data_IF_558754846629
#
_entry.id   IF_558754846629
#
_cell.length_a   1.000
_cell.length_b   1.000
_cell.length_c   1.000
_cell.angle_alpha   90.00
_cell.angle_beta   90.00
_cell.angle_gamma   90.00
#
_symmetry.space_group_name_H-M   'P 1'
#
loop_
_entity.id
_entity.type
_entity.pdbx_description
1 polymer ?
#
# COMPACT_ATOMS: atom_id res chain seq x y z
N UNK A 1 -40.61 -41.32 -4.05
CA UNK A 1 -41.13 -39.79 -3.91
C UNK A 1 -40.75 -39.23 -2.80
N UNK A 2 -40.06 -38.25 -2.60
CA UNK A 2 -39.50 -37.27 -1.76
C UNK A 2 -37.80 -36.29 -2.42
N UNK A 3 -38.58 -35.26 -2.50
CA UNK A 3 -37.32 -34.52 -2.73
C UNK A 3 -36.52 -33.81 -2.03
N UNK A 4 -35.15 -33.61 -2.22
CA UNK A 4 -34.69 -32.47 -1.14
C UNK A 4 -33.55 -31.67 -2.23
N UNK A 5 -34.32 -30.16 -2.87
CA UNK A 5 -33.56 -29.03 -3.36
C UNK A 5 -32.73 -28.96 -2.03
N UNK A 6 -31.23 -28.73 -2.43
CA UNK A 6 -30.24 -28.08 -1.39
C UNK A 6 -29.43 -27.11 -3.03
N UNK A 7 -30.08 -25.76 -2.54
CA UNK A 7 -29.22 -25.23 -3.47
C UNK A 7 -27.57 -24.15 -2.75
N UNK A 8 -27.07 -24.40 -3.12
CA UNK A 8 -25.41 -24.16 -2.70
C UNK A 8 -25.10 -23.16 -3.40
N UNK A 9 -24.89 -21.90 -2.64
CA UNK A 9 -24.50 -20.54 -3.06
C UNK A 9 -22.82 -20.37 -3.96
N UNK A 10 -22.89 -20.52 -4.60
CA UNK A 10 -21.86 -19.99 -5.35
C UNK A 10 -20.26 -19.21 -4.54
N UNK A 11 -20.56 -18.50 -3.43
CA UNK A 11 -19.89 -18.62 -2.36
C UNK A 11 -19.12 -19.09 -1.65
N UNK A 12 -19.47 -20.27 -1.59
CA UNK A 12 -18.82 -21.34 -1.01
C UNK A 12 -17.98 -22.20 -1.50
N UNK A 13 -17.78 -22.18 -3.15
CA UNK A 13 -16.84 -22.43 -3.75
C UNK A 13 -15.91 -22.52 -4.19
N UNK A 14 -15.60 -21.13 -3.55
CA UNK A 14 -13.73 -19.77 -3.79
C UNK A 14 -13.48 -20.70 -2.59
N UNK A 15 -13.85 -20.63 -1.28
CA UNK A 15 -13.06 -20.92 -0.38
C UNK A 15 -12.54 -22.25 0.25
N UNK A 16 -12.79 -23.10 -0.76
CA UNK A 16 -12.87 -25.08 -0.49
C UNK A 16 -11.28 -25.50 -0.85
N UNK A 17 -10.67 -24.55 -1.87
CA UNK A 17 -9.66 -24.77 -2.48
C UNK A 17 -8.95 -24.55 -1.76
N UNK A 18 -8.49 -23.72 -1.06
CA UNK A 18 -7.28 -23.13 0.38
C UNK A 18 -7.20 -24.31 1.84
N UNK A 19 -6.85 -25.54 1.31
CA UNK A 19 -6.70 -26.31 2.38
C UNK A 19 -5.13 -26.73 2.47
N UNK A 20 -4.06 -25.99 2.70
CA UNK A 20 -2.95 -26.55 2.65
C UNK A 20 -2.60 -27.73 4.08
N UNK A 21 -2.67 -28.65 2.63
CA UNK A 21 -2.37 -29.90 3.51
C UNK A 21 -0.57 -30.07 3.09
N UNK A 22 0.02 -30.07 4.19
CA UNK A 22 1.37 -30.36 4.38
C UNK A 22 1.59 -31.76 4.23
N UNK A 23 2.48 -32.06 3.23
CA UNK A 23 3.21 -33.27 2.20
C UNK A 23 3.81 -32.60 1.98
N UNK A 24 5.43 -33.45 1.42
CA UNK A 24 6.16 -32.60 0.37
C UNK A 24 6.10 -33.74 -0.97
N UNK A 25 5.83 -32.86 -1.90
CA UNK A 25 6.03 -32.91 -3.27
C UNK A 25 6.58 -31.86 -4.20
N UNK A 26 7.91 -31.98 -4.59
CA UNK A 26 9.04 -30.82 -5.11
C UNK A 26 7.71 -30.83 -6.58
N UNK A 27 8.87 -29.82 -6.90
CA UNK A 27 8.18 -29.40 -8.41
C UNK A 27 6.91 -28.30 -8.65
N UNK A 28 6.61 -27.87 -7.60
CA UNK A 28 5.44 -26.74 -8.40
C UNK A 28 6.11 -25.36 -7.28
N UNK A 29 7.14 -24.93 -8.00
CA UNK A 29 7.84 -23.72 -7.64
C UNK A 29 6.99 -22.48 -7.92
N UNK A 30 5.63 -22.12 -7.40
CA UNK A 30 4.91 -21.24 -6.92
C UNK A 30 5.46 -20.14 -6.26
N UNK A 31 6.07 -19.14 -6.53
CA UNK A 31 7.06 -18.59 -5.24
C UNK A 31 6.17 -17.64 -4.49
N UNK A 32 5.91 -18.44 -3.13
CA UNK A 32 5.20 -17.99 -2.29
C UNK A 32 6.35 -16.66 -1.34
N UNK A 33 5.82 -15.63 -2.18
CA UNK A 33 6.39 -14.36 -1.58
C UNK A 33 6.55 -13.05 -2.39
N UNK A 34 6.41 -13.39 -3.45
CA UNK A 34 6.15 -11.93 -4.41
C UNK A 34 4.78 -11.77 -4.92
N UNK A 35 3.67 -11.16 -4.37
CA UNK A 35 2.43 -10.89 -4.95
C UNK A 35 2.82 -9.84 -6.46
N UNK A 36 3.64 -8.61 -6.03
CA UNK A 36 3.73 -8.18 -7.53
C UNK A 36 4.04 -8.84 -8.94
N UNK A 37 5.09 -9.69 -8.46
CA UNK A 37 5.66 -10.51 -9.42
C UNK A 37 4.37 -11.73 -10.10
N UNK A 38 3.78 -12.68 -9.22
CA UNK A 38 2.05 -12.99 -9.50
C UNK A 38 1.39 -12.29 -10.38
N UNK A 39 0.84 -10.69 -10.29
CA UNK A 39 -0.07 -9.81 -10.97
C UNK A 39 0.52 -9.49 -12.01
N UNK A 40 2.25 -9.34 -12.17
CA UNK A 40 2.99 -9.63 -13.55
C UNK A 40 2.48 -10.78 -14.19
N UNK A 41 3.18 -11.68 -14.06
CA UNK A 41 2.26 -13.22 -14.62
C UNK A 41 1.11 -12.99 -15.03
N UNK A 42 0.07 -12.92 -13.98
CA UNK A 42 -1.32 -12.54 -14.43
C UNK A 42 -1.59 -11.75 -15.52
N UNK A 43 -1.05 -10.56 -15.73
CA UNK A 43 -1.11 -9.18 -16.13
C UNK A 43 -0.96 -9.64 -17.91
N UNK A 44 0.63 -10.61 -17.63
CA UNK A 44 1.01 -10.63 -19.08
C UNK A 44 0.40 -12.09 -20.02
N UNK A 45 -0.02 -12.89 -19.28
CA UNK A 45 -0.85 -14.04 -19.53
C UNK A 45 -2.06 -13.42 -20.05
N UNK A 46 -2.70 -12.32 -19.59
CA UNK A 46 -4.35 -12.35 -19.55
C UNK A 46 -3.77 -11.11 -21.05
N UNK A 47 -2.88 -10.41 -21.23
CA UNK A 47 -2.44 -9.52 -22.46
C UNK A 47 -2.33 -10.10 -23.81
N UNK A 48 -1.65 -11.75 -23.02
CA UNK A 48 -1.06 -12.35 -24.51
C UNK A 48 -2.59 -13.13 -24.86
N UNK A 49 -3.12 -13.74 -24.40
CA UNK A 49 -4.96 -14.01 -24.48
C UNK A 49 -5.72 -13.05 -24.77
N UNK A 50 -5.53 -11.72 -24.57
CA UNK A 50 -6.49 -10.61 -25.08
C UNK A 50 -7.21 -10.68 -26.34
N UNK A 51 -6.37 -11.24 -27.54
CA UNK A 51 -6.76 -11.62 -28.82
C UNK A 51 -6.79 -13.03 -28.80
N UNK A 52 -7.51 -14.01 -29.33
CA UNK A 52 -7.33 -15.36 -29.54
C UNK A 52 -6.23 -15.34 -30.55
N UNK A 53 -5.63 -16.38 -29.81
CA UNK A 53 -4.11 -16.58 -30.43
C UNK A 53 -4.27 -17.32 -32.46
N UNK A 54 -4.02 -16.87 -33.20
CA UNK A 54 -4.35 -18.10 -34.21
C UNK A 54 -3.65 -19.11 -34.33
N UNK A 55 -3.45 -20.15 -34.49
CA UNK A 55 -2.70 -21.36 -34.99
C UNK A 55 -2.20 -21.37 -36.53
N UNK A 56 -0.88 -21.58 -36.78
CA UNK A 56 -0.72 -21.95 -38.02
C UNK A 56 -0.16 -22.90 -38.61
N UNK A 57 -0.51 -23.75 -39.72
CA UNK A 57 0.64 -24.99 -39.88
C UNK A 57 1.26 -24.53 -41.48
N UNK A 58 2.40 -24.59 -41.56
CA UNK A 58 3.04 -23.88 -42.85
C UNK A 58 4.39 -25.28 -42.92
N UNK A 59 4.38 -25.46 -44.38
CA UNK A 59 5.70 -26.51 -44.69
C UNK A 59 7.15 -25.38 -45.48
N UNK A 60 8.60 -25.43 -45.51
CA UNK A 60 9.33 -25.11 -46.05
C UNK A 60 10.04 -25.56 -46.77
N UNK A 61 11.06 -25.72 -47.65
CA UNK A 61 11.51 -26.54 -48.40
C UNK A 61 13.24 -26.47 -47.43
N UNK A 62 13.65 -27.58 -47.80
CA UNK A 62 15.12 -28.34 -47.09
C UNK A 62 16.05 -27.01 -46.92
N UNK A 63 15.60 -26.14 -48.15
CA UNK A 63 16.77 -24.99 -47.88
C UNK A 63 16.80 -23.77 -47.02
N UNK A 64 15.38 -23.68 -46.79
CA UNK A 64 14.83 -22.60 -46.02
C UNK A 64 14.55 -23.49 -44.27
N UNK A 65 15.17 -24.37 -44.18
CA UNK A 65 14.91 -24.65 -42.94
C UNK A 65 15.74 -24.22 -41.99
N UNK A 66 16.08 -22.93 -42.17
CA UNK A 66 16.75 -22.41 -40.50
C UNK A 66 15.52 -21.59 -39.74
N UNK A 67 14.89 -22.45 -39.13
CA UNK A 67 13.89 -22.01 -38.64
C UNK A 67 13.44 -23.14 -37.55
N UNK A 68 13.54 -22.91 -36.62
CA UNK A 68 13.06 -23.88 -35.33
C UNK A 68 12.26 -23.34 -34.43
N UNK A 69 11.99 -24.75 -33.30
CA UNK A 69 11.00 -24.58 -32.21
C UNK A 69 11.88 -23.31 -31.18
N UNK A 70 10.71 -22.85 -30.71
CA UNK A 70 10.98 -21.36 -29.94
C UNK A 70 11.49 -19.81 -30.32
N UNK A 71 11.67 -20.42 -31.93
CA UNK A 71 11.60 -19.09 -32.46
C UNK A 71 10.54 -18.43 -32.58
N UNK A 72 10.30 -16.93 -32.91
CA UNK A 72 9.33 -16.04 -33.32
C UNK A 72 9.64 -16.01 -34.97
N UNK A 73 8.65 -15.79 -35.64
CA UNK A 73 8.58 -15.00 -36.71
C UNK A 73 7.51 -14.33 -36.99
N UNK A 74 7.66 -13.01 -38.16
CA UNK A 74 6.93 -12.66 -38.74
C UNK A 74 6.34 -12.98 -39.63
N UNK A 75 5.00 -13.36 -39.88
CA UNK A 75 4.14 -14.24 -41.06
C UNK A 75 3.31 -13.70 -41.75
N UNK A 76 3.08 -12.92 -42.72
CA UNK A 76 2.09 -11.93 -43.46
C UNK A 76 1.45 -12.94 -44.28
N UNK A 77 0.25 -12.70 -44.39
CA UNK A 77 -0.91 -13.98 -45.49
C UNK A 77 -2.15 -13.12 -45.96
N UNK A 78 -2.10 -13.42 -46.91
CA UNK A 78 -3.94 -12.72 -47.48
C UNK A 78 -5.17 -12.95 -46.55
N UNK A 79 -5.03 -14.09 -46.05
CA UNK A 79 -6.14 -14.29 -45.12
C UNK A 79 -5.89 -13.37 -43.37
N UNK A 80 -5.09 -13.05 -43.42
CA UNK A 80 -4.00 -12.44 -41.68
C UNK A 80 -4.64 -10.70 -42.26
N UNK A 81 -5.40 -10.70 -42.15
CA UNK A 81 -5.80 -9.06 -42.06
C UNK A 81 -6.78 -8.58 -41.02
N UNK A 82 -6.31 -7.07 -40.97
CA UNK A 82 -7.14 -6.16 -39.92
C UNK A 82 -8.53 -5.80 -40.40
N UNK A 83 -9.30 -5.20 -39.31
CA UNK A 83 -10.67 -5.21 -39.51
C UNK A 83 -11.02 -4.00 -40.56
N UNK A 84 -9.82 -3.25 -41.19
CA UNK A 84 -10.38 -2.90 -42.88
C UNK A 84 -9.90 -3.76 -43.77
N UNK A 85 -9.65 -4.91 -44.05
CA UNK A 85 -9.13 -5.83 -45.04
C UNK A 85 -7.88 -5.57 -45.40
N UNK A 86 -6.75 -5.12 -44.58
CA UNK A 86 -5.30 -4.56 -45.02
C UNK A 86 -4.72 -5.85 -44.59
N UNK A 87 -3.27 -5.97 -45.02
CA UNK A 87 -2.77 -6.61 -44.67
C UNK A 87 -2.04 -6.98 -43.50
N UNK A 88 -1.96 -7.62 -42.03
CA UNK A 88 -1.65 -7.26 -40.74
C UNK A 88 -0.13 -8.15 -41.50
N UNK A 89 1.28 -8.04 -40.65
CA UNK A 89 2.02 -8.64 -40.14
C UNK A 89 2.19 -9.13 -38.72
N UNK A 90 2.01 -10.41 -38.54
CA UNK A 90 1.61 -11.18 -37.15
C UNK A 90 2.73 -11.87 -36.96
N UNK A 91 3.76 -11.54 -35.41
CA UNK A 91 4.50 -12.06 -35.22
C UNK A 91 3.40 -13.93 -34.29
N UNK A 92 4.84 -15.21 -35.07
CA UNK A 92 4.56 -16.34 -34.59
C UNK A 92 5.19 -16.79 -33.92
N UNK A 93 5.56 -17.81 -33.06
CA UNK A 93 6.41 -18.53 -31.92
C UNK A 93 5.54 -19.63 -32.72
N UNK A 94 7.32 -20.78 -32.95
CA UNK A 94 7.14 -22.03 -33.40
C UNK A 94 7.15 -22.58 -32.21
N UNK A 95 5.52 -23.69 -32.45
CA UNK A 95 5.94 -24.28 -31.34
C UNK A 95 6.25 -25.80 -31.92
N UNK A 96 5.98 -26.17 -32.66
CA UNK A 96 6.86 -27.44 -33.47
C UNK A 96 7.31 -27.16 -34.42
N UNK A 97 8.47 -28.27 -34.74
CA UNK A 97 9.00 -28.67 -36.21
C UNK A 97 9.23 -30.48 -36.13
N UNK A 98 9.00 -30.60 -37.91
CA UNK A 98 8.61 -32.22 -38.05
C UNK A 98 9.22 -31.92 -39.02
N UNK A 99 10.55 -33.09 -39.17
CA UNK A 99 11.55 -33.24 -40.68
C UNK A 99 11.10 -34.53 -41.33
N UNK A 100 10.87 -34.04 -42.46
CA UNK A 100 9.71 -35.31 -42.93
C UNK A 100 10.01 -34.93 -44.98
N UNK A 101 11.04 -34.83 -45.17
CA UNK A 101 11.60 -34.46 -46.93
C UNK A 101 11.49 -33.24 -46.54
N UNK A 102 10.14 -32.20 -46.62
CA UNK A 102 9.35 -31.19 -46.13
C UNK A 102 9.48 -30.93 -44.60
N UNK A 103 10.33 -29.86 -44.23
CA UNK A 103 10.01 -29.03 -42.80
C UNK A 103 8.48 -28.93 -42.48
N UNK A 104 8.03 -29.22 -42.02
CA UNK A 104 6.78 -28.83 -41.47
C UNK A 104 6.74 -27.96 -39.81
N UNK A 105 5.84 -27.01 -40.03
CA UNK A 105 6.06 -26.10 -38.95
C UNK A 105 4.30 -25.77 -38.33
N UNK A 106 4.09 -25.95 -36.89
CA UNK A 106 3.06 -25.49 -36.07
C UNK A 106 3.90 -24.25 -35.33
N UNK A 107 2.98 -23.20 -35.52
CA UNK A 107 3.32 -21.67 -34.91
C UNK A 107 1.87 -21.00 -34.78
N UNK A 108 2.38 -20.71 -33.17
CA UNK A 108 0.86 -20.02 -32.31
C UNK A 108 1.14 -18.41 -32.66
N UNK A 109 0.55 -17.85 -32.55
CA UNK A 109 0.21 -16.22 -32.80
C UNK A 109 0.67 -15.24 -31.35
N UNK A 110 2.04 -14.80 -31.08
CA UNK A 110 2.10 -14.52 -29.93
C UNK A 110 2.09 -12.36 -30.07
N UNK A 111 1.19 -12.07 -29.63
CA UNK A 111 0.77 -10.98 -29.42
C UNK A 111 0.64 -10.22 -28.27
N UNK A 112 1.05 -9.41 -27.58
CA UNK A 112 0.27 -9.02 -25.77
C UNK A 112 -0.90 -7.51 -26.56
N UNK A 113 -1.71 -7.45 -25.75
CA UNK A 113 -2.74 -6.96 -26.13
C UNK A 113 -2.54 -5.41 -25.56
N UNK A 114 -3.12 -4.52 -25.34
CA UNK A 114 -2.58 -3.21 -24.24
C UNK A 114 -2.62 -3.30 -23.12
N UNK A 115 -1.66 -2.09 -22.35
CA UNK A 115 -1.59 -2.02 -20.90
C UNK A 115 -2.88 -1.38 -20.70
N UNK A 116 -3.71 -2.52 -19.28
CA UNK A 116 -4.99 -2.39 -18.73
C UNK A 116 -4.51 -1.75 -17.31
N UNK A 117 -5.64 -0.54 -16.97
CA UNK A 117 -4.95 0.16 -15.59
C UNK A 117 -5.07 -0.66 -14.16
N UNK A 118 -5.90 -1.87 -14.67
CA UNK A 118 -5.67 -2.94 -13.28
C UNK A 118 -4.16 -3.78 -13.35
N UNK A 119 -3.72 -3.15 -14.09
CA UNK A 119 -2.21 -3.99 -14.24
C UNK A 119 -1.39 -3.20 -13.22
N UNK A 120 -1.71 -2.41 -12.94
CA UNK A 120 -1.19 -1.57 -11.75
C UNK A 120 0.75 -1.22 -12.22
N UNK A 121 1.10 -1.44 -13.53
CA UNK A 121 2.15 -0.92 -13.85
C UNK A 121 3.07 -2.31 -13.97
N UNK A 122 2.89 -3.69 -13.43
CA UNK A 122 3.53 -4.85 -13.50
C UNK A 122 3.48 -5.38 -14.97
N UNK A 123 2.88 -4.66 -16.08
CA UNK A 123 3.25 -4.93 -17.28
C UNK A 123 4.38 -4.05 -18.47
N UNK A 124 5.14 -3.49 -17.47
CA UNK A 124 6.45 -2.81 -17.57
C UNK A 124 7.75 -3.34 -17.08
N UNK A 125 8.18 -3.75 -17.95
CA UNK A 125 9.35 -4.23 -17.69
C UNK A 125 10.64 -3.66 -17.02
N UNK A 126 10.93 -2.08 -17.02
CA UNK A 126 11.28 -1.54 -16.59
C UNK A 126 11.36 -0.38 -15.14
N UNK A 127 10.06 -0.85 -14.61
CA UNK A 127 9.35 -0.13 -13.37
C UNK A 127 9.34 -1.79 -12.84
N UNK A 128 10.30 -1.60 -11.58
CA UNK A 128 10.40 -2.09 -10.57
C UNK A 128 8.91 -2.46 -9.40
N UNK A 129 7.82 -3.33 -9.78
CA UNK A 129 7.23 -2.89 -8.61
C UNK A 129 6.97 -3.75 -7.48
N UNK A 130 6.85 -3.12 -6.28
CA UNK A 130 6.80 -3.36 -4.58
C UNK A 130 5.44 -3.43 -4.17
N UNK A 131 4.65 -4.32 -3.77
CA UNK A 131 3.51 -4.17 -2.75
C UNK A 131 3.35 -4.31 -1.94
N UNK A 132 2.67 -3.35 -1.15
CA UNK A 132 2.48 -3.40 0.44
C UNK A 132 1.19 -4.36 0.85
N UNK A 133 0.82 -5.38 0.98
CA UNK A 133 0.06 -6.05 1.14
C UNK A 133 -1.14 -6.00 2.85
N UNK A 134 0.21 -5.81 3.61
CA UNK A 134 -0.40 -5.97 5.11
C UNK A 134 0.18 -4.65 5.82
N UNK A 135 -0.39 -4.51 6.99
CA UNK A 135 -0.10 -3.16 7.78
C UNK A 135 1.17 -3.25 8.11
N UNK A 136 2.19 -2.24 8.05
CA UNK A 136 3.43 -2.18 8.15
C UNK A 136 3.72 -1.02 9.60
N UNK A 137 5.45 -0.93 9.74
CA UNK A 137 5.58 -0.05 10.72
C UNK A 137 7.03 0.28 10.50
N UNK A 138 7.40 1.64 10.92
CA UNK A 138 8.53 2.41 10.62
C UNK A 138 9.60 2.31 9.58
N UNK A 139 8.72 2.03 8.38
CA UNK A 139 9.17 1.28 7.40
C UNK A 139 10.95 2.13 6.61
N UNK A 140 11.43 1.49 5.98
CA UNK A 140 12.29 2.44 4.90
C UNK A 140 12.42 1.41 3.28
N UNK A 141 12.23 2.53 2.28
CA UNK A 141 11.47 2.14 1.28
C UNK A 141 12.36 1.72 0.36
N UNK A 142 13.67 1.74 1.08
CA UNK A 142 15.23 1.46 0.02
C UNK A 142 15.13 -0.14 0.90
N UNK A 143 14.98 -0.02 2.15
CA UNK A 143 15.28 -1.56 2.69
C UNK A 143 14.54 -1.98 2.32
N UNK A 144 13.06 -2.02 1.95
CA UNK A 144 12.04 -2.91 1.66
C UNK A 144 12.17 -3.13 0.31
N UNK A 145 12.90 -2.49 -1.07
CA UNK A 145 13.54 -2.84 -2.29
C UNK A 145 14.13 -3.69 -2.21
N UNK A 146 15.75 -3.02 -1.57
CA UNK A 146 16.78 -4.33 -1.26
C UNK A 146 16.70 -5.98 -0.82
N UNK A 147 15.21 -5.61 -0.26
CA UNK A 147 15.03 -7.48 0.06
C UNK A 147 14.45 -8.25 -1.28
N UNK A 148 14.13 -7.48 -2.34
CA UNK A 148 13.17 -7.85 -3.30
C UNK A 148 13.87 -7.92 -4.56
N UNK A 149 14.67 -6.61 -5.20
CA UNK A 149 15.60 -6.52 -6.23
C UNK A 149 17.02 -6.62 -5.89
N UNK A 150 17.88 -6.25 -6.61
CA UNK A 150 19.41 -6.12 -6.79
C UNK A 150 19.39 -4.60 -6.66
N UNK A 151 20.58 -4.36 -6.45
CA UNK A 151 20.94 -3.11 -5.68
C UNK A 151 20.50 -2.25 -7.02
N UNK A 152 20.02 -1.55 -6.56
CA UNK A 152 19.12 -0.22 -8.23
C UNK A 152 20.40 0.69 -8.35
N UNK A 153 20.43 1.24 -9.59
CA UNK A 153 21.08 2.60 -10.36
C UNK A 153 20.38 3.73 -10.27
N UNK A 154 21.20 4.48 -11.18
CA UNK A 154 20.36 5.40 -12.11
C UNK A 154 19.25 5.40 -13.23
N UNK A 155 19.18 4.30 -13.10
CA UNK A 155 18.10 3.99 -14.48
C UNK A 155 16.62 3.40 -13.81
N UNK A 156 17.07 2.95 -12.62
CA UNK A 156 15.99 2.01 -12.05
C UNK A 156 14.54 2.56 -11.39
N UNK A 157 13.82 2.42 -12.01
CA UNK A 157 12.47 2.72 -11.44
C UNK A 157 11.63 1.92 -10.42
N UNK A 158 11.07 2.88 -9.64
CA UNK A 158 10.28 1.80 -9.22
C UNK A 158 9.17 2.46 -8.50
N UNK A 159 7.96 1.49 -8.24
CA UNK A 159 6.57 1.75 -8.21
C UNK A 159 6.24 0.67 -6.45
N UNK A 160 6.26 1.88 -5.48
CA UNK A 160 5.75 0.84 -4.15
C UNK A 160 4.14 1.27 -4.20
N UNK A 161 3.17 0.40 -3.77
CA UNK A 161 1.77 0.50 -3.98
C UNK A 161 1.53 -0.16 -2.39
N UNK A 162 0.80 0.90 -1.65
CA UNK A 162 0.07 0.57 -0.51
C UNK A 162 -1.18 -0.08 -0.89
N UNK A 163 -1.82 -1.06 -0.30
CA UNK A 163 -3.18 -2.04 -0.72
C UNK A 163 -4.03 -1.22 0.07
N UNK A 164 -5.33 -1.19 -0.56
CA UNK A 164 -6.34 -0.32 0.47
C UNK A 164 -6.65 -1.92 1.49
N UNK A 165 -6.85 -0.67 2.69
CA UNK A 165 -6.90 -1.39 3.73
C UNK A 165 -5.77 -1.79 4.95
N UNK A 166 -4.36 -1.34 4.04
CA UNK A 166 -3.29 -1.48 4.32
C UNK A 166 -2.92 0.10 5.24
N UNK A 167 -2.42 -0.78 6.68
CA UNK A 167 -1.91 0.59 7.23
C UNK A 167 -0.14 0.73 7.25
N UNK A 168 0.45 2.12 7.29
CA UNK A 168 1.61 1.92 7.72
C UNK A 168 1.30 3.19 8.11
N UNK A 169 2.48 3.04 9.43
CA UNK A 169 2.59 4.29 10.39
C UNK A 169 3.47 3.92 11.24
N UNK A 170 3.81 5.11 12.27
CA UNK A 170 4.95 4.98 13.23
C UNK A 170 4.66 3.97 14.26
N UNK A 171 5.38 3.45 15.33
CA UNK A 171 5.44 3.23 16.76
C UNK A 171 5.77 4.41 17.68
N UNK A 172 6.42 5.24 17.18
CA UNK A 172 6.84 6.21 18.14
C UNK A 172 6.05 8.01 17.68
N UNK A 173 6.11 8.99 18.73
CA UNK A 173 6.51 10.11 18.04
C UNK A 173 7.47 10.93 17.67
N UNK A 174 8.68 10.42 18.04
CA UNK A 174 10.14 10.41 17.21
C UNK A 174 10.85 9.93 16.71
N UNK A 175 10.02 9.01 15.69
CA UNK A 175 10.03 8.18 14.26
C UNK A 175 8.93 8.09 13.42
N UNK A 176 9.43 7.90 12.31
CA UNK A 176 8.38 8.10 11.12
C UNK A 176 7.91 6.85 11.08
N UNK A 177 6.34 6.97 10.42
CA UNK A 177 5.99 5.78 9.70
C UNK A 177 6.52 5.43 8.88
N UNK A 178 6.87 6.30 7.56
CA UNK A 178 7.58 5.72 6.82
C UNK A 178 8.78 7.01 6.04
N UNK A 179 9.98 6.01 6.10
CA UNK A 179 10.96 7.26 5.01
C UNK A 179 11.29 6.38 3.48
N UNK A 180 11.62 7.24 2.40
CA UNK A 180 12.01 6.92 1.63
C UNK A 180 13.93 6.15 1.28
N UNK A 181 14.28 6.62 1.84
CA UNK A 181 15.62 6.25 2.09
C UNK A 181 16.43 7.02 1.08
N UNK A 182 18.18 6.23 1.05
CA UNK A 182 18.91 6.87 0.06
C UNK A 182 18.51 6.28 -1.59
N UNK A 183 18.53 7.09 -2.46
CA UNK A 183 18.17 6.15 -3.59
C UNK A 183 19.49 6.48 -4.66
N UNK A 184 20.30 5.94 -5.64
CA UNK A 184 21.01 6.66 -6.84
C UNK A 184 20.41 7.74 -7.51
N UNK A 185 21.57 9.02 -7.34
CA UNK A 185 20.64 10.05 -8.50
C UNK A 185 20.38 9.24 -10.02
N UNK A 186 18.99 9.67 -9.96
CA UNK A 186 18.49 9.48 -11.17
C UNK A 186 17.15 8.52 -11.23
N UNK A 187 17.87 7.67 -10.28
CA UNK A 187 16.43 6.62 -9.93
C UNK A 187 14.98 7.32 -9.72
N UNK A 188 13.93 6.94 -9.97
CA UNK A 188 12.56 7.25 -10.04
C UNK A 188 11.68 6.30 -8.96
N UNK A 189 11.64 6.94 -7.99
CA UNK A 189 10.60 6.67 -7.14
C UNK A 189 9.61 7.29 -6.81
N UNK A 190 8.14 5.83 -7.02
CA UNK A 190 6.79 6.55 -7.05
C UNK A 190 6.32 5.48 -6.16
N UNK A 191 5.61 6.63 -5.21
CA UNK A 191 4.13 5.88 -4.08
C UNK A 191 2.94 6.10 -4.23
N UNK A 192 2.61 5.09 -4.57
CA UNK A 192 1.00 4.91 -4.48
C UNK A 192 0.29 4.67 -3.39
N UNK A 193 -0.46 4.94 -3.06
CA UNK A 193 -1.75 4.37 -2.12
C UNK A 193 -2.87 4.60 -2.44
N UNK A 194 -3.55 3.43 -2.23
CA UNK A 194 -4.77 2.96 -3.28
C UNK A 194 -5.33 3.16 -2.13
N UNK A 195 -6.99 3.42 -2.34
CA UNK A 195 -8.20 4.00 -1.61
C UNK A 195 -8.67 2.72 -0.31
N UNK A 196 -8.38 3.66 0.48
CA UNK A 196 -8.51 3.25 1.96
C UNK A 196 -7.04 2.61 2.51
N UNK A 197 -6.30 3.44 2.02
CA UNK A 197 -4.56 2.95 2.60
C UNK A 197 -4.00 3.84 3.46
N UNK A 198 -3.65 3.79 4.40
CA UNK A 198 -3.21 4.81 5.53
C UNK A 198 -1.57 4.96 5.40
N UNK A 199 -1.11 5.82 5.47
CA UNK A 199 0.59 6.19 5.91
C UNK A 199 0.00 7.23 7.28
N UNK A 200 0.50 6.64 8.48
CA UNK A 200 -0.26 7.66 9.45
C UNK A 200 0.82 8.06 10.67
N UNK A 201 1.46 8.79 11.16
CA UNK A 201 1.79 8.98 12.10
C UNK A 201 1.31 8.46 14.16
N UNK A 202 1.82 8.15 14.92
CA UNK A 202 1.67 7.64 16.04
C UNK A 202 0.85 9.12 16.47
N UNK A 203 -0.55 8.67 17.33
CA UNK A 203 -0.94 9.23 17.83
C UNK A 203 -0.44 10.24 19.58
N UNK A 204 -0.25 11.45 20.23
CA UNK A 204 0.34 11.54 21.13
C UNK A 204 -0.04 10.91 22.61
N UNK A 205 0.08 10.50 23.29
CA UNK A 205 -0.27 10.40 24.83
C UNK A 205 -0.67 11.24 25.43
N UNK A 206 -1.54 11.38 26.20
CA UNK A 206 -2.07 11.71 27.17
C UNK A 206 -1.35 12.14 28.61
N UNK A 207 -0.97 13.27 29.19
CA UNK A 207 0.13 13.53 30.60
C UNK A 207 -0.83 13.89 31.48
N UNK A 208 -0.32 13.83 32.68
CA UNK A 208 -0.76 14.39 33.58
C UNK A 208 -0.21 16.05 33.82
N UNK A 209 0.22 16.55 32.39
CA UNK A 209 0.45 18.35 32.24
C UNK A 209 -0.13 18.09 30.85
N UNK A 210 1.11 19.03 30.17
CA UNK A 210 0.57 18.95 28.53
C UNK A 210 0.18 17.75 27.78
N UNK A 211 -0.07 18.03 26.62
CA UNK A 211 -0.25 16.42 26.04
C UNK A 211 0.86 16.26 25.18
N UNK A 212 1.21 15.41 24.66
CA UNK A 212 2.40 14.54 24.01
C UNK A 212 2.05 15.25 22.52
N UNK A 213 3.10 15.78 21.61
CA UNK A 213 2.87 15.69 20.15
C UNK A 213 2.37 14.40 19.67
N UNK A 214 1.91 14.52 18.45
CA UNK A 214 1.66 13.68 17.18
C UNK A 214 2.97 13.26 16.88
N UNK A 215 3.14 12.24 16.11
CA UNK A 215 4.49 11.76 15.31
C UNK A 215 4.45 11.76 14.06
N UNK A 216 5.43 12.19 13.16
CA UNK A 216 4.66 12.55 11.39
C UNK A 216 5.01 10.55 10.94
N UNK A 217 4.08 11.35 9.67
CA UNK A 217 3.87 9.84 8.91
C UNK A 217 5.05 9.26 7.87
N UNK A 218 5.72 10.35 6.88
CA UNK A 218 6.57 10.46 5.66
C UNK A 218 7.59 11.38 5.85
N UNK A 219 8.71 10.74 6.01
CA UNK A 219 10.31 11.44 5.76
C UNK A 219 10.55 11.39 4.46
N UNK A 220 10.96 12.69 3.58
CA UNK A 220 11.78 12.41 2.42
C UNK A 220 13.21 12.12 2.90
N UNK A 221 14.06 11.21 2.34
CA UNK A 221 15.47 10.85 2.38
C UNK A 221 15.66 10.96 0.64
N UNK A 222 15.20 11.34 0.17
CA UNK A 222 15.04 11.17 -1.71
C UNK A 222 13.94 12.08 -2.40
N UNK A 223 14.33 12.66 -3.39
CA UNK A 223 13.25 12.71 -4.48
C UNK A 223 11.75 11.87 -4.40
N UNK A 224 10.81 12.07 -4.34
CA UNK A 224 9.58 11.41 -4.19
C UNK A 224 8.17 11.52 -5.47
N UNK A 225 7.77 10.73 -6.21
CA UNK A 225 6.31 10.92 -6.64
C UNK A 225 5.24 10.42 -6.33
N UNK A 226 4.53 11.52 -5.94
CA UNK A 226 3.33 10.59 -5.41
C UNK A 226 1.74 10.04 -5.59
N UNK A 227 1.82 9.18 -5.49
CA UNK A 227 -0.19 9.01 -6.48
C UNK A 227 -0.96 8.53 -5.28
N UNK A 228 -1.64 9.93 -3.96
CA UNK A 228 -2.34 9.68 -3.64
C UNK A 228 -3.93 9.53 -3.51
N UNK A 229 -4.22 8.53 -3.68
CA UNK A 229 -5.96 8.02 -3.46
C UNK A 229 -6.52 7.72 -1.92
N UNK A 230 -5.47 7.97 -1.05
CA UNK A 230 -5.70 7.12 0.37
C UNK A 230 -5.93 8.31 1.31
N UNK A 231 -5.20 7.51 2.64
CA UNK A 231 -4.64 9.02 3.82
C UNK A 231 -3.28 9.28 4.13
N UNK A 232 -3.01 10.33 3.68
CA UNK A 232 -1.89 10.89 5.12
C UNK A 232 -1.41 11.15 5.76
N UNK A 233 -1.54 11.35 6.92
CA UNK A 233 -1.76 12.27 8.40
C UNK A 233 -0.69 11.94 9.28
N UNK A 234 0.01 13.04 9.65
CA UNK A 234 0.33 13.05 10.98
C UNK A 234 -0.32 13.04 12.17
N UNK A 235 0.13 12.36 13.04
CA UNK A 235 -0.38 11.89 14.44
C UNK A 235 -1.18 12.99 15.09
N UNK A 236 -2.18 13.05 15.40
CA UNK A 236 -2.82 13.78 16.11
C UNK A 236 -1.92 14.52 18.07
N UNK A 237 -1.96 15.71 18.10
CA UNK A 237 -1.56 16.09 19.01
C UNK A 237 -2.80 15.30 20.50
N UNK A 238 -2.15 14.97 21.51
CA UNK A 238 -2.74 14.65 22.77
C UNK A 238 -3.51 16.09 23.53
N UNK A 239 -4.52 15.57 24.15
CA UNK A 239 -4.97 16.53 24.72
C UNK A 239 -4.54 17.40 25.84
N UNK A 240 -4.59 17.38 26.78
CA UNK A 240 -4.35 18.42 28.02
C UNK A 240 -4.62 18.13 28.91
N UNK A 241 -3.81 17.81 30.27
CA UNK A 241 -4.49 17.28 31.27
C UNK A 241 -5.05 18.88 32.18
N UNK A 242 -5.90 18.71 32.78
CA UNK A 242 -6.50 19.66 34.20
C UNK A 242 -6.18 19.63 35.66
N UNK A 243 -5.41 20.16 36.27
CA UNK A 243 -5.08 20.44 37.52
C UNK A 243 -5.22 21.21 38.40
N UNK A 244 -6.86 20.90 38.95
CA UNK A 244 -7.19 22.19 40.06
C UNK A 244 -6.66 21.76 41.59
N UNK A 245 -5.75 22.61 42.11
CA UNK A 245 -5.81 22.67 43.37
C UNK A 245 -6.75 23.32 44.41
N UNK A 246 -7.16 22.26 45.13
CA UNK A 246 -8.23 23.56 46.63
C UNK A 246 -7.71 22.61 47.72
N UNK A 247 -6.76 23.77 48.18
CA UNK A 247 -6.30 22.71 49.58
C UNK A 247 -7.72 21.99 50.54
N UNK A 248 -7.46 21.32 51.06
CA UNK A 248 -6.67 20.07 51.00
C UNK A 248 -6.66 18.87 49.83
N UNK A 249 -7.79 19.44 48.45
CA UNK A 249 -7.70 18.05 47.68
C UNK A 249 -7.28 18.70 46.73
N UNK A 250 -6.89 17.33 46.04
CA UNK A 250 -6.38 17.82 44.22
C UNK A 250 -7.28 16.87 43.55
N UNK A 251 -7.59 17.69 42.76
CA UNK A 251 -8.89 17.54 41.68
C UNK A 251 -7.71 16.88 40.12
N UNK A 252 -7.65 15.87 39.26
CA UNK A 252 -6.65 15.53 37.97
C UNK A 252 -8.06 15.39 36.79
N UNK A 253 -8.17 16.27 36.43
CA UNK A 253 -8.74 15.52 34.64
C UNK A 253 -7.74 15.41 33.61
N UNK A 254 -8.00 14.05 33.28
CA UNK A 254 -7.02 13.63 32.54
C UNK A 254 -7.02 13.68 31.06
N UNK A 255 -6.45 14.70 29.80
CA UNK A 255 -6.45 14.32 28.19
C UNK A 255 -7.13 13.22 28.01
N UNK A 256 -7.25 14.06 26.76
CA UNK A 256 -7.71 12.59 25.76
C UNK A 256 -6.35 11.81 25.04
N UNK A 257 -6.53 10.91 23.91
CA UNK A 257 -5.37 10.55 23.43
C UNK A 257 -5.52 10.90 22.21
N UNK A 258 -4.17 11.38 21.31
CA UNK A 258 -4.43 11.46 19.61
C UNK A 258 -4.95 10.65 18.89
N UNK A 259 -5.36 10.59 17.44
CA UNK A 259 -5.11 9.88 16.56
C UNK A 259 -3.85 10.23 15.99
N UNK A 260 -4.25 8.35 15.47
CA UNK A 260 -2.58 7.62 14.72
C UNK A 260 -2.44 6.28 14.70
N UNK A 261 -1.58 5.78 13.68
CA UNK A 261 -1.52 4.25 13.45
C UNK A 261 -1.20 3.50 15.20
N UNK A 262 -0.38 3.85 15.78
CA UNK A 262 -0.41 3.73 17.56
C UNK A 262 -1.20 4.74 18.12
N UNK A 263 -2.73 4.68 18.63
CA UNK A 263 -3.40 5.71 18.93
C UNK A 263 -2.88 6.30 20.03
N UNK A 264 -3.16 7.19 20.28
CA UNK A 264 -2.31 7.92 21.84
C UNK A 264 -3.52 7.75 22.99
N UNK A 265 -2.85 7.15 23.79
CA UNK A 265 -3.53 7.18 25.48
C UNK A 265 -4.30 7.94 26.03
N UNK A 266 -5.68 7.73 26.46
CA UNK A 266 -6.22 8.56 27.53
C UNK A 266 -5.88 8.73 29.00
N UNK A 267 -5.38 9.83 29.51
CA UNK A 267 -5.31 9.59 30.85
C UNK A 267 -5.98 9.69 31.99
N UNK A 268 -5.74 8.74 32.87
CA UNK A 268 -6.79 8.77 34.58
C UNK A 268 -7.32 10.24 34.92
N UNK A 269 -8.33 10.14 35.35
CA UNK A 269 -9.00 11.05 36.11
C UNK A 269 -8.55 10.94 37.42
N UNK A 270 -8.11 11.82 38.45
CA UNK A 270 -8.35 11.55 39.86
C UNK A 270 -8.96 12.33 40.52
N UNK A 271 -9.64 11.94 41.90
CA UNK A 271 -10.22 12.96 42.79
C UNK A 271 -10.44 12.32 44.34
N UNK A 272 -9.73 13.20 45.25
CA UNK A 272 -9.67 13.24 46.90
C UNK A 272 -11.56 13.24 46.77
N UNK A 273 -12.42 13.69 46.66
CA UNK A 273 -13.69 13.99 47.15
C UNK A 273 -14.35 12.66 46.77
N UNK A 274 -14.93 11.70 47.65
CA UNK A 274 -15.79 10.46 47.44
C UNK A 274 -16.76 10.94 46.44
N UNK A 275 -17.58 12.10 46.27
CA UNK A 275 -18.91 12.34 45.93
C UNK A 275 -18.46 13.38 44.80
N UNK A 276 -17.68 13.03 44.22
CA UNK A 276 -16.99 13.89 42.88
C UNK A 276 -16.91 12.34 41.75
N UNK A 277 -17.77 12.40 40.73
CA UNK A 277 -17.14 11.62 39.53
C UNK A 277 -16.22 11.91 39.11
N UNK A 278 -15.12 11.23 38.75
CA UNK A 278 -13.95 11.45 37.94
C UNK A 278 -13.98 10.42 36.76
N UNK A 279 -14.04 11.17 35.29
CA UNK A 279 -13.99 10.21 34.61
C UNK A 279 -12.84 10.57 33.90
N UNK A 280 -12.51 9.02 32.95
CA UNK A 280 -10.49 9.15 32.57
C UNK A 280 -10.93 9.80 31.26
N UNK A 281 -9.79 10.31 30.71
CA UNK A 281 -9.83 10.77 29.00
C UNK A 281 -10.12 9.33 28.46
N UNK A 282 -10.22 9.70 27.02
CA UNK A 282 -10.54 8.11 26.44
C UNK A 282 -9.47 8.25 25.53
N UNK A 283 -9.10 7.18 24.83
CA UNK A 283 -7.88 6.81 24.02
C UNK A 283 -8.52 7.31 22.41
N UNK A 284 -7.37 7.91 21.56
CA UNK A 284 -7.68 8.10 20.39
C UNK A 284 -8.05 6.54 19.32
N UNK A 285 -8.55 6.95 18.54
CA UNK A 285 -8.51 6.42 17.18
C UNK A 285 -7.08 6.22 16.11
N UNK A 286 -7.62 5.73 14.96
CA UNK A 286 -6.68 5.67 13.66
C UNK A 286 -7.04 7.22 13.20
N UNK A 287 -7.90 7.85 13.05
CA UNK A 287 -8.73 9.10 12.53
C UNK A 287 -8.82 9.84 13.56
N UNK A 288 -9.34 9.68 14.31
CA UNK A 288 -10.48 10.44 15.65
C UNK A 288 -9.78 10.37 16.97
N UNK A 289 -9.39 11.76 17.39
CA UNK A 289 -8.89 11.74 18.92
C UNK A 289 -9.82 11.65 20.19
N UNK A 290 -9.26 11.08 21.04
CA UNK A 290 -10.07 10.70 22.34
C UNK A 290 -10.80 11.74 22.83
N UNK A 291 -12.14 12.02 23.61
CA UNK A 291 -12.83 12.82 24.51
C UNK A 291 -11.83 13.15 25.87
N UNK A 292 -11.54 13.83 26.21
CA UNK A 292 -10.81 14.90 27.39
C UNK A 292 -11.85 14.07 28.53
N UNK A 293 -11.05 13.94 29.50
CA UNK A 293 -11.42 13.57 31.24
C UNK A 293 -12.31 14.48 31.69
N UNK A 294 -12.70 14.44 32.89
CA UNK A 294 -13.51 15.44 33.37
C UNK A 294 -13.61 14.76 35.20
N UNK A 295 -13.60 15.89 35.87
CA UNK A 295 -13.86 15.80 37.49
C UNK A 295 -15.35 16.97 37.69
N UNK A 296 -16.11 15.91 37.44
CA UNK A 296 -17.62 16.94 37.43
C UNK A 296 -17.63 18.45 38.51
N UNK A 297 -17.78 19.14 37.58
CA UNK A 297 -18.06 20.91 38.09
C UNK A 297 -16.77 21.21 38.29
N UNK A 298 -15.96 20.48 38.51
CA UNK A 298 -14.14 21.55 38.87
C UNK A 298 -13.10 21.14 37.73
N UNK A 299 -12.94 20.07 37.20
CA UNK A 299 -11.68 20.17 35.89
C UNK A 299 -12.48 19.47 35.25
N UNK A 300 -11.90 20.14 33.80
CA UNK A 300 -11.67 19.48 32.63
C UNK A 300 -10.76 19.34 31.48
N UNK A 301 -10.34 18.04 31.21
CA UNK A 301 -9.03 17.60 30.45
C UNK A 301 -9.48 18.24 29.33
N UNK A 302 -8.43 18.82 28.04
CA UNK A 302 -8.29 18.83 26.59
C UNK A 302 -8.84 17.72 26.34
N UNK A 303 -9.67 17.49 24.78
CA UNK A 303 -9.81 16.39 23.92
C UNK A 303 -8.50 16.42 22.80
N UNK A 304 -8.04 14.68 22.58
CA UNK A 304 -6.98 14.64 21.84
C UNK A 304 -7.57 14.94 20.54
N UNK A 305 -6.89 15.29 19.51
CA UNK A 305 -6.74 15.63 18.00
C UNK A 305 -6.86 14.34 16.85
N UNK A 306 -7.72 14.83 16.34
CA UNK A 306 -7.55 14.29 14.69
C UNK A 306 -6.27 14.11 14.32
N UNK A 307 -5.96 12.90 13.36
CA UNK A 307 -4.86 13.12 12.27
C UNK A 307 -4.76 14.65 11.81
N UNK A 308 -3.11 14.84 11.93
CA UNK A 308 -2.80 16.43 11.40
C UNK A 308 -3.20 17.54 12.34
N UNK A 309 -4.17 17.40 13.25
CA UNK A 309 -4.16 18.44 14.34
C UNK A 309 -3.64 18.51 15.93
N UNK A 310 -3.94 19.50 16.58
CA UNK A 310 -3.33 19.70 17.55
C UNK A 310 -4.18 19.87 18.77
N UNK A 311 -3.75 18.80 19.47
CA UNK A 311 -4.88 18.44 20.79
C UNK A 311 -5.38 19.71 21.51
N UNK A 312 -6.39 20.13 22.40
CA UNK A 312 -6.69 20.79 22.85
C UNK A 312 -6.61 20.89 24.15
N UNK A 313 -6.22 22.03 24.66
CA UNK A 313 -5.76 23.06 26.12
C UNK A 313 -6.60 22.44 26.82
N UNK A 314 -6.19 22.69 28.33
CA UNK A 314 -6.54 22.82 29.35
C UNK A 314 -6.80 24.31 30.17
N UNK A 315 -7.73 24.23 31.17
CA UNK A 315 -7.40 25.40 31.85
C UNK A 315 -5.95 25.46 32.71
N UNK A 316 -5.16 24.67 32.51
CA UNK A 316 -3.64 24.64 33.19
C UNK A 316 -2.82 24.31 32.28
N UNK A 317 -3.01 23.74 31.03
CA UNK A 317 -1.82 23.27 30.36
C UNK A 317 -2.44 23.29 28.83
N UNK A 318 -1.08 22.83 27.98
CA UNK A 318 -1.51 23.10 26.44
C UNK A 318 -1.67 21.61 25.86
N UNK A 319 -2.13 21.66 24.53
CA UNK A 319 -2.57 20.23 24.43
C UNK A 319 -1.18 19.75 22.89
N UNK A 320 -0.70 18.89 23.00
CA UNK A 320 -0.05 18.38 22.15
C UNK A 320 0.01 19.13 20.67
N UNK A 321 1.40 18.92 20.01
CA UNK A 321 1.31 19.69 18.65
C UNK A 321 1.31 18.46 17.44
N UNK A 322 0.37 18.90 16.58
CA UNK A 322 0.24 17.87 15.85
C UNK A 322 1.55 17.11 14.69
N UNK A 323 1.56 16.02 14.59
CA UNK A 323 2.54 15.69 13.84
C UNK A 323 2.61 15.91 12.26
N UNK A 324 3.40 15.75 11.57
CA UNK A 324 3.63 16.50 10.49
C UNK A 324 3.18 15.37 9.16
N UNK A 325 2.51 15.54 7.89
CA UNK A 325 2.20 14.72 7.53
C UNK A 325 3.41 14.37 6.60
N UNK A 326 4.03 15.06 5.99
CA UNK A 326 5.20 15.13 4.90
C UNK A 326 6.38 15.91 4.92
N UNK A 327 7.58 15.51 5.92
CA UNK A 327 8.62 16.14 5.69
C UNK A 327 9.67 15.83 4.80
N UNK A 328 9.39 17.12 3.52
CA UNK A 328 10.53 17.17 2.42
C UNK A 328 12.07 16.48 2.88
N UNK A 329 12.51 17.61 3.99
CA UNK A 329 14.32 17.14 4.61
C UNK A 329 15.15 17.48 3.31
N UNK A 330 14.62 18.77 2.56
CA UNK A 330 15.17 19.59 1.28
C UNK A 330 14.55 18.40 0.24
N UNK A 331 13.84 17.26 0.05
CA UNK A 331 13.80 16.80 -1.36
C UNK A 331 12.26 17.06 -2.00
N UNK A 332 12.89 17.19 -3.36
CA UNK A 332 11.53 17.38 -4.34
C UNK A 332 10.46 16.34 -3.51
N UNK A 333 8.89 16.67 -3.64
CA UNK A 333 8.03 16.15 -3.37
C UNK A 333 6.73 16.27 -4.72
N UNK A 334 7.24 15.28 -5.78
CA UNK A 334 6.37 15.76 -7.21
C UNK A 334 4.73 15.22 -6.67
N UNK A 335 4.02 15.82 -6.75
CA UNK A 335 2.36 15.29 -6.60
C UNK A 335 1.61 14.92 -7.82
N UNK A 336 1.76 13.62 -8.62
CA UNK A 336 0.64 13.58 -9.14
C UNK A 336 -0.93 13.65 -9.25
N UNK A 337 -1.61 13.04 -7.58
CA UNK A 337 -3.06 12.89 -7.42
C UNK A 337 -2.55 13.06 -5.68
N UNK A 338 -2.81 14.04 -5.47
CA UNK A 338 -2.63 14.50 -3.78
C UNK A 338 -3.50 14.10 -2.84
N UNK A 339 -4.87 13.78 -3.08
CA UNK A 339 -5.20 12.71 -2.16
C UNK A 339 -5.74 13.49 -1.02
N UNK A 340 -6.28 12.54 0.17
CA UNK A 340 -6.40 13.46 1.25
C UNK A 340 -5.28 13.35 2.56
N UNK A 341 -4.51 14.27 2.60
CA UNK A 341 -3.30 14.86 3.26
C UNK A 341 -4.00 15.56 4.54
N UNK A 342 -3.56 14.65 5.97
CA UNK A 342 -3.70 15.60 7.47
C UNK A 342 -2.69 15.71 8.01
N UNK A 343 -2.71 17.43 7.96
CA UNK A 343 -1.10 18.40 8.42
C UNK A 343 -0.35 18.88 7.63
N UNK A 344 0.66 19.15 8.10
CA UNK A 344 2.03 19.97 7.41
C UNK A 344 2.45 19.11 6.19
N UNK A 345 2.95 19.98 5.73
CA UNK A 345 3.88 19.65 4.12
C UNK A 345 5.27 20.36 4.56
N UNK A 346 6.49 20.03 5.05
CA UNK A 346 7.46 20.62 5.71
C UNK A 346 8.87 20.73 4.42
N UNK A 347 9.24 21.70 4.20
CA UNK A 347 10.63 21.94 3.45
C UNK A 347 11.51 21.30 3.97
#
# INVERSE_FOLDING_TARGET
MKLYQGLLNRKDLIESQFVCVGGALSDDQLFIGNKAAALQLGALIGRRFSDIPREISFSLDAKDSDVWAGQSRAINHRDITDFSGSPLDTVFQITSVKESGTFKYQALEFTYGEALPEDEGGGDPDIDLVILGADQQDINLRTVYNSLFPAPDASTQVKFIIEGGVKVGSTSISTFGMVTGTWPAGAIVTLQLNSGAFATGKGGDATTANGEDGGDAIRLDYDLTLINNGVIGGGGGAGASDNVVALPEVYLAGGGGGAGFVFGTGQTSTTTDPMLLALPGVDGTLETGGAGGTVFGVATGGDGADLGQAGSNSSSHTGGAAGIAIDKNGFTLTETVTGDIRGSIIA
#
